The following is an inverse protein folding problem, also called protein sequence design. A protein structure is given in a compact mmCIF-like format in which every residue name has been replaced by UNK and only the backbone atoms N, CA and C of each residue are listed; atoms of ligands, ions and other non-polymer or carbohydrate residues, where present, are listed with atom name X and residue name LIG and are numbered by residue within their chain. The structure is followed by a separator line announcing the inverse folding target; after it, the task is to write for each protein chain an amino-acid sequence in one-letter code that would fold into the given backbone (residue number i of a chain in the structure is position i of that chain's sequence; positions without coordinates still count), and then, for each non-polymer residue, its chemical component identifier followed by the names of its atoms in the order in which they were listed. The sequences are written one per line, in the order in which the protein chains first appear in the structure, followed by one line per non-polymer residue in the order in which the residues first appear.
data_IF_218627912129
#
_entry.id   IF_218627912129
#
_cell.length_a   1.000
_cell.length_b   1.000
_cell.length_c   1.000
_cell.angle_alpha   90.00
_cell.angle_beta   90.00
_cell.angle_gamma   90.00
#
_symmetry.space_group_name_H-M   'P 1'
#
loop_
_entity.id
_entity.type
_entity.pdbx_description
1 polymer ?
#
# COMPACT_ATOMS: atom_id res chain seq x y z
N UNK A 1 34.16 20.13 12.73
CA UNK A 1 33.01 20.25 12.37
C UNK A 1 32.41 18.90 11.49
N UNK A 2 32.50 17.60 12.46
CA UNK A 2 31.80 16.07 12.14
C UNK A 2 30.59 16.08 11.18
N UNK A 3 30.26 15.98 10.07
CA UNK A 3 29.11 15.95 9.55
C UNK A 3 28.78 14.12 9.86
N UNK A 4 28.00 14.11 11.09
CA UNK A 4 27.14 13.22 11.28
C UNK A 4 26.85 12.51 9.99
N UNK A 5 26.75 11.94 9.15
CA UNK A 5 25.83 11.16 8.10
C UNK A 5 24.79 10.31 8.72
N UNK A 6 23.51 10.89 8.77
CA UNK A 6 22.13 10.78 8.69
C UNK A 6 22.50 9.21 8.46
N UNK A 7 22.51 8.12 9.14
CA UNK A 7 22.49 6.77 8.43
C UNK A 7 20.80 5.73 8.80
N UNK A 8 20.07 7.54 8.66
CA UNK A 8 18.56 6.40 8.83
C UNK A 8 18.29 5.93 7.33
N UNK A 9 18.62 6.05 6.51
CA UNK A 9 17.98 5.96 5.17
C UNK A 9 18.88 5.43 4.15
N UNK A 10 18.47 3.65 3.57
CA UNK A 10 19.50 3.01 2.60
C UNK A 10 18.40 2.85 1.12
N UNK A 11 18.74 3.83 0.45
CA UNK A 11 17.87 4.22 -0.57
C UNK A 11 16.62 5.39 -0.48
N UNK A 12 15.96 4.51 -0.82
CA UNK A 12 14.22 5.37 -0.55
C UNK A 12 13.84 4.23 0.60
N UNK A 13 14.33 4.13 1.39
CA UNK A 13 13.68 3.59 2.48
C UNK A 13 14.07 4.35 4.01
N UNK A 14 12.75 4.62 4.44
CA UNK A 14 12.92 4.72 5.80
C UNK A 14 12.94 3.59 6.97
N UNK A 15 14.33 3.68 7.54
CA UNK A 15 14.26 2.30 8.59
C UNK A 15 13.59 2.44 10.00
N UNK A 16 13.30 3.73 10.29
CA UNK A 16 12.62 4.14 11.04
C UNK A 16 11.14 3.47 11.07
N UNK A 17 10.78 4.22 9.79
CA UNK A 17 9.06 3.44 9.68
C UNK A 17 8.89 2.26 9.34
N UNK A 18 9.99 1.34 8.75
CA UNK A 18 10.24 -0.47 8.96
C UNK A 18 10.15 -0.49 10.67
N UNK A 19 11.19 -0.60 10.82
CA UNK A 19 11.14 -0.98 12.44
C UNK A 19 9.66 -0.56 13.75
N UNK A 20 9.24 0.61 12.65
CA UNK A 20 7.93 0.51 13.70
C UNK A 20 6.88 -0.20 13.00
N UNK A 21 6.46 -0.90 12.12
CA UNK A 21 5.86 -2.02 11.69
C UNK A 21 6.41 -3.37 11.77
N UNK A 22 7.35 -3.28 12.14
CA UNK A 22 8.22 -4.81 12.17
C UNK A 22 7.91 -5.06 13.76
N UNK A 23 7.85 -3.85 15.08
CA UNK A 23 7.86 -3.87 16.29
C UNK A 23 5.88 -4.55 16.34
N UNK A 24 5.33 -4.21 15.31
CA UNK A 24 3.70 -4.48 15.69
C UNK A 24 3.76 -6.01 14.72
N UNK A 25 4.22 -6.85 14.00
CA UNK A 25 4.66 -7.66 12.89
C UNK A 25 3.76 -8.96 13.40
N UNK A 26 3.48 -9.50 14.91
CA UNK A 26 2.85 -10.65 15.23
C UNK A 26 1.62 -10.27 15.13
N UNK A 27 1.06 -9.59 15.52
CA UNK A 27 -0.40 -9.12 15.37
C UNK A 27 -1.05 -8.79 14.30
N UNK A 28 -0.23 -8.82 13.26
CA UNK A 28 -0.81 -8.64 11.84
C UNK A 28 -2.03 -9.06 11.33
N UNK A 29 -1.99 -10.28 11.27
CA UNK A 29 -3.55 -11.09 11.27
C UNK A 29 -4.48 -10.84 12.59
N UNK A 30 -4.29 -10.52 13.66
CA UNK A 30 -5.18 -10.48 14.39
C UNK A 30 -6.60 -9.08 14.12
N UNK A 31 -7.53 -9.84 14.06
CA UNK A 31 -8.68 -9.05 13.01
C UNK A 31 -9.16 -7.69 14.62
N UNK A 32 -8.68 -8.19 15.86
CA UNK A 32 -9.12 -7.51 16.71
C UNK A 32 -7.77 -6.01 17.75
N UNK A 33 -6.67 -6.79 16.38
CA UNK A 33 -5.62 -5.78 16.78
C UNK A 33 -5.78 -4.60 16.04
N UNK A 34 -4.57 -4.06 16.29
CA UNK A 34 -3.95 -2.62 15.75
C UNK A 34 -4.53 -2.38 14.13
N UNK A 35 -3.99 -3.65 13.40
CA UNK A 35 -4.41 -3.67 11.68
C UNK A 35 -5.88 -3.92 11.52
N UNK A 36 -6.62 -4.64 12.89
CA UNK A 36 -7.98 -4.28 12.14
C UNK A 36 -8.81 -3.67 11.14
N UNK A 37 -8.35 -2.28 11.00
CA UNK A 37 -8.36 -1.66 10.10
C UNK A 37 -8.35 -1.96 8.52
N UNK A 38 -7.30 -2.00 8.57
CA UNK A 38 -6.49 -2.98 7.41
C UNK A 38 -7.53 -4.15 6.52
N UNK A 39 -7.93 -5.08 7.93
CA UNK A 39 -8.96 -6.28 7.37
C UNK A 39 -10.11 -5.63 7.08
N UNK A 40 -11.19 -4.90 7.82
CA UNK A 40 -12.12 -4.32 7.32
C UNK A 40 -12.04 -3.60 6.48
N UNK A 41 -11.06 -2.58 5.44
CA UNK A 41 -10.54 -2.14 4.67
C UNK A 41 -10.43 -3.20 2.76
N UNK A 42 -9.71 -4.23 3.38
CA UNK A 42 -9.37 -4.96 2.51
C UNK A 42 -10.41 -5.54 1.51
N UNK A 43 -11.49 -5.66 1.99
CA UNK A 43 -12.81 -6.38 1.09
C UNK A 43 -12.98 -5.22 -0.30
N UNK A 44 -13.07 -4.17 0.17
CA UNK A 44 -13.17 -2.67 -0.53
C UNK A 44 -12.30 -2.34 -1.40
N UNK A 45 -10.85 -2.70 -1.34
CA UNK A 45 -9.86 -2.57 -1.96
C UNK A 45 -9.75 -3.93 -3.32
N UNK A 46 -10.22 -4.85 -2.64
CA UNK A 46 -9.78 -5.76 -3.64
C UNK A 46 -11.26 -5.82 -4.84
N UNK A 47 -11.77 -5.44 -4.51
CA UNK A 47 -13.42 -5.32 -4.83
C UNK A 47 -13.00 -4.42 -5.87
N UNK A 48 -12.70 -3.20 -6.14
CA UNK A 48 -12.08 -2.04 -6.72
C UNK A 48 -11.09 -2.25 -7.75
N UNK A 49 -10.18 -3.48 -7.06
CA UNK A 49 -8.62 -3.98 -8.00
C UNK A 49 -9.31 -4.73 -8.81
N UNK A 50 -10.35 -5.42 -8.52
CA UNK A 50 -10.75 -6.48 -9.74
C UNK A 50 -12.04 -5.90 -10.83
N UNK A 51 -12.58 -5.33 -10.11
CA UNK A 51 -13.62 -4.49 -11.08
C UNK A 51 -12.43 -3.97 -12.18
N UNK A 52 -11.54 -2.93 -11.89
CA UNK A 52 -10.83 -1.94 -12.50
C UNK A 52 -9.57 -2.78 -13.10
N UNK A 53 -9.03 -3.77 -13.23
CA UNK A 53 -8.43 -4.86 -13.31
C UNK A 53 -9.09 -5.80 -14.48
N UNK A 54 -10.55 -6.10 -14.21
CA UNK A 54 -11.48 -6.87 -14.93
C UNK A 54 -11.09 -8.09 -14.66
N UNK A 55 -10.92 -8.65 -13.58
CA UNK A 55 -10.93 -9.85 -12.51
C UNK A 55 -8.93 -9.94 -12.64
N UNK A 56 -8.77 -10.76 -11.63
CA UNK A 56 -7.44 -11.06 -11.47
C UNK A 56 -6.80 -12.70 -12.13
N UNK A 57 -7.83 -13.85 -12.00
CA UNK A 57 -7.07 -14.67 -12.51
C UNK A 57 -6.26 -14.99 -14.01
N UNK A 58 -5.33 -15.61 -12.99
CA UNK A 58 -4.48 -15.68 -14.09
C UNK A 58 -3.18 -14.89 -14.24
N UNK A 59 -3.51 -13.68 -13.39
CA UNK A 59 -2.53 -12.37 -13.91
C UNK A 59 -1.38 -12.41 -13.38
N UNK A 60 -0.14 -11.87 -13.20
CA UNK A 60 0.81 -11.54 -12.33
C UNK A 60 0.80 -10.76 -12.10
N UNK A 61 0.37 -10.15 -10.80
CA UNK A 61 0.30 -9.45 -9.84
C UNK A 61 1.23 -9.28 -8.96
N UNK A 62 1.75 -7.61 -8.72
CA UNK A 62 2.48 -7.05 -7.38
C UNK A 62 2.19 -6.63 -6.67
N UNK A 63 2.49 -7.01 -5.21
CA UNK A 63 1.75 -6.02 -4.15
C UNK A 63 3.06 -5.47 -3.60
N UNK A 64 3.52 -4.01 -3.53
CA UNK A 64 4.46 -3.36 -3.15
C UNK A 64 4.14 -2.75 -1.55
N UNK A 65 5.30 -2.88 -1.23
CA UNK A 65 4.61 -2.71 1.07
C UNK A 65 4.05 -3.77 1.25
N UNK A 66 3.74 -4.89 0.59
CA UNK A 66 2.98 -6.22 1.29
C UNK A 66 2.55 -6.16 2.81
N UNK A 67 3.64 -5.91 3.49
CA UNK A 67 3.04 -5.91 4.83
C UNK A 67 3.40 -7.03 5.10
N UNK A 68 2.42 -7.75 6.16
CA UNK A 68 1.95 -9.20 6.50
C UNK A 68 1.15 -9.78 5.61
N UNK A 69 0.57 -9.71 4.20
CA UNK A 69 0.20 -9.89 3.26
C UNK A 69 -1.02 -10.27 2.88
N UNK A 70 -2.15 -9.38 3.77
CA UNK A 70 -3.68 -9.02 3.92
C UNK A 70 -4.21 -9.15 2.47
N UNK A 71 -3.52 -8.04 1.66
CA UNK A 71 -4.28 -7.87 0.05
C UNK A 71 -3.07 -9.09 -0.75
N UNK A 72 -2.21 -9.45 -0.34
CA UNK A 72 -1.23 -10.10 -1.39
C UNK A 72 -2.01 -11.55 -1.30
N UNK A 73 -2.50 -12.18 -0.15
CA UNK A 73 -3.28 -13.58 -0.20
C UNK A 73 -4.46 -13.47 -0.68
N UNK A 74 -5.31 -12.09 -0.34
CA UNK A 74 -7.05 -11.93 -1.00
C UNK A 74 -6.69 -12.01 -2.79
N UNK A 75 -5.75 -11.28 -2.95
CA UNK A 75 -5.44 -11.34 -4.49
C UNK A 75 -5.02 -12.73 -4.82
N UNK A 76 -4.27 -13.57 -4.26
CA UNK A 76 -3.93 -15.20 -4.73
C UNK A 76 -4.91 -15.62 -4.48
N UNK A 77 -5.91 -15.47 -3.97
CA UNK A 77 -7.18 -16.40 -3.29
C UNK A 77 -8.54 -16.50 -4.65
N UNK A 78 -8.18 -14.71 -5.79
CA UNK A 78 -9.08 -14.47 -6.93
C UNK A 78 -8.05 -15.21 -7.85
N UNK A 79 -7.21 -15.99 -8.09
CA UNK A 79 -6.57 -16.97 -8.86
C UNK A 79 -5.13 -16.25 -9.49
N UNK A 80 -4.94 -14.72 -8.93
CA UNK A 80 -3.65 -14.01 -9.54
C UNK A 80 -2.61 -14.85 -8.99
N UNK A 81 -1.19 -15.07 -9.77
CA UNK A 81 -0.07 -14.83 -9.39
C UNK A 81 0.97 -13.79 -9.12
N UNK A 82 0.89 -14.35 -7.25
CA UNK A 82 1.17 -12.85 -6.57
C UNK A 82 2.53 -13.24 -6.43
N UNK A 83 3.48 -11.54 -6.44
CA UNK A 83 4.24 -11.23 -5.94
C UNK A 83 4.32 -10.31 -4.69
N UNK A 84 4.24 -10.62 -3.36
CA UNK A 84 4.83 -9.58 -2.28
C UNK A 84 6.34 -9.57 -2.34
N UNK A 85 6.28 -7.33 -1.73
CA UNK A 85 7.62 -7.36 -1.88
C UNK A 85 7.37 -6.27 -0.60
N UNK A 86 8.23 -6.28 0.43
CA UNK A 86 8.42 -5.57 1.91
C UNK A 86 9.96 -5.70 2.15
N UNK A 87 10.38 -4.31 2.85
CA UNK A 87 11.56 -4.18 3.52
C UNK A 87 11.38 -4.73 4.71
N UNK A 88 10.61 -4.77 5.39
CA UNK A 88 10.66 -5.43 7.06
C UNK A 88 10.25 -7.02 6.83
N UNK A 89 11.61 -7.78 7.30
CA UNK A 89 11.88 -8.92 7.78
C UNK A 89 10.44 -9.69 8.30
N UNK A 90 10.58 -9.17 9.51
CA UNK A 90 9.57 -9.63 10.16
C UNK A 90 8.11 -9.53 9.86
N UNK A 91 7.45 -8.72 9.22
CA UNK A 91 5.98 -8.57 8.21
C UNK A 91 6.45 -9.71 6.92
N UNK A 92 7.27 -9.61 6.62
CA UNK A 92 7.25 -11.23 5.56
C UNK A 92 7.13 -12.30 6.03
N UNK A 93 8.41 -12.42 7.24
CA UNK A 93 8.05 -13.58 8.41
C UNK A 93 6.58 -14.35 8.36
N UNK A 94 5.96 -13.50 9.39
CA UNK A 94 4.55 -13.68 9.25
C UNK A 94 3.78 -13.84 7.87
N UNK A 95 3.65 -12.84 7.14
CA UNK A 95 3.42 -13.35 5.84
C UNK A 95 3.54 -14.43 5.07
N UNK A 96 4.85 -15.88 4.81
CA UNK A 96 5.03 -16.59 4.81
C UNK A 96 4.49 -17.81 5.77
N UNK A 97 4.24 -17.77 7.25
CA UNK A 97 3.61 -18.19 8.07
C UNK A 97 2.21 -18.38 7.79
N UNK A 98 1.47 -17.24 8.09
CA UNK A 98 -0.05 -17.56 7.31
C UNK A 98 -0.62 -18.09 6.13
N UNK A 99 0.57 -18.12 5.27
CA UNK A 99 0.48 -19.09 3.75
C UNK A 99 -0.11 -20.21 4.58
N UNK A 100 0.78 -21.05 5.32
CA UNK A 100 0.55 -22.54 5.90
C UNK A 100 -0.62 -22.85 6.44
N UNK A 101 -1.18 -21.44 7.04
CA UNK A 101 -2.89 -21.72 7.39
C UNK A 101 -4.01 -21.12 6.08
N UNK A 102 -3.74 -20.66 5.49
CA UNK A 102 -4.52 -20.30 4.46
C UNK A 102 -4.04 -21.11 3.05
N UNK A 103 -3.21 -21.48 2.80
CA UNK A 103 -2.76 -22.25 1.73
C UNK A 103 -2.76 -21.81 0.45
N UNK A 104 -2.91 -20.19 0.49
CA UNK A 104 -2.35 -19.42 -0.82
C UNK A 104 -1.23 -19.85 -1.08
N UNK A 105 -0.85 -19.37 -2.38
CA UNK A 105 0.60 -19.42 -2.90
C UNK A 105 1.18 -17.42 -3.52
N UNK A 106 1.70 -17.58 -2.48
CA UNK A 106 2.42 -16.01 -2.53
C UNK A 106 3.92 -15.91 -2.57
N UNK A 107 4.26 -15.56 -3.72
CA UNK A 107 6.06 -15.04 -3.16
C UNK A 107 6.22 -14.01 -2.86
N UNK A 108 6.99 -14.07 -1.93
CA UNK A 108 7.45 -12.98 -0.76
C UNK A 108 8.71 -13.15 -0.88
N UNK A 109 9.00 -11.37 -0.82
CA UNK A 109 10.57 -11.16 -1.78
C UNK A 109 11.11 -9.45 -0.84
N UNK A 110 12.13 -9.91 -0.17
CA UNK A 110 12.59 -8.71 0.91
C UNK A 110 13.73 -7.87 -0.23
N UNK A 111 12.88 -6.79 -1.00
CA UNK A 111 13.44 -6.02 -1.89
C UNK A 111 12.84 -4.69 -2.05
N UNK A 112 13.57 -3.84 -2.38
CA UNK A 112 12.98 -2.62 -3.26
C UNK A 112 12.08 -2.64 -4.37
N UNK A 113 11.17 -1.78 -4.05
CA UNK A 113 10.16 -1.69 -5.71
C UNK A 113 11.35 -1.35 -6.93
N UNK A 114 12.43 -0.46 -6.79
CA UNK A 114 13.71 0.01 -7.25
C UNK A 114 14.31 -0.77 -8.01
N UNK A 115 14.91 -1.68 -6.96
CA UNK A 115 15.45 -3.15 -7.65
C UNK A 115 14.56 -4.01 -7.96
N UNK A 116 13.45 -4.24 -7.83
CA UNK A 116 13.05 -4.99 -9.07
C UNK A 116 12.45 -4.39 -9.84
N UNK A 117 12.11 -3.14 -10.61
CA UNK A 117 11.67 -2.74 -11.12
C UNK A 117 13.50 -2.95 -12.66
N UNK A 118 14.79 -2.55 -11.86
CA UNK A 118 15.78 -3.14 -13.03
C UNK A 118 16.07 -4.82 -13.32
N UNK A 119 15.40 -5.52 -12.19
CA UNK A 119 15.43 -6.91 -12.61
C UNK A 119 14.21 -7.64 -13.72
N UNK A 120 12.97 -7.16 -13.21
CA UNK A 120 11.70 -7.72 -13.58
C UNK A 120 11.01 -5.87 -14.43
N UNK A 121 11.42 -5.27 -15.34
CA UNK A 121 10.48 -4.20 -16.18
C UNK A 121 9.70 -5.36 -17.09
N UNK A 122 8.19 -4.64 -16.82
CA UNK A 122 6.79 -4.77 -17.90
C UNK A 122 6.59 -6.42 -17.47
N UNK A 123 7.09 -6.74 -16.27
CA UNK A 123 6.07 -8.23 -16.06
C UNK A 123 5.27 -8.62 -15.55
N UNK A 124 4.54 -7.57 -14.82
CA UNK A 124 3.24 -7.39 -13.99
C UNK A 124 2.25 -7.17 -14.98
N UNK A 125 0.92 -7.87 -14.73
CA UNK A 125 -0.33 -7.31 -15.08
C UNK A 125 -0.82 -6.13 -14.13
N UNK A 126 -0.61 -6.49 -12.98
CA UNK A 126 -1.55 -5.41 -11.83
C UNK A 126 -0.60 -5.11 -11.08
N UNK A 127 -0.06 -3.46 -10.64
CA UNK A 127 0.54 -3.36 -9.67
C UNK A 127 -0.08 -2.66 -8.82
N UNK A 128 -0.18 -3.41 -7.87
CA UNK A 128 -0.37 -1.74 -6.00
C UNK A 128 0.46 -1.87 -4.95
N UNK A 129 0.45 -0.40 -4.77
CA UNK A 129 1.01 0.05 -3.46
C UNK A 129 0.05 0.89 -2.94
N UNK A 130 -0.53 0.33 -1.96
CA UNK A 130 -1.57 0.70 -0.99
C UNK A 130 -0.57 1.06 0.75
N UNK A 131 -1.25 2.37 0.88
CA UNK A 131 -0.76 2.80 2.25
C UNK A 131 0.74 2.37 2.55
N UNK A 132 1.21 2.76 1.32
CA UNK A 132 2.91 2.68 1.47
C UNK A 132 3.54 4.23 1.45
N UNK A 133 2.89 4.85 0.21
CA UNK A 133 3.76 6.31 0.01
C UNK A 133 4.38 6.84 0.86
N UNK A 134 2.74 7.17 1.48
CA UNK A 134 3.76 8.02 2.99
C UNK A 134 4.44 7.54 3.38
N UNK A 135 5.10 6.45 3.81
CA UNK A 135 5.81 6.02 4.53
C UNK A 135 7.48 6.27 4.06
N UNK A 136 7.90 6.42 2.63
CA UNK A 136 8.85 6.61 2.18
C UNK A 136 9.28 8.09 2.12
N UNK A 137 11.05 8.13 2.15
CA UNK A 137 11.46 9.84 1.59
C UNK A 137 11.10 10.52 0.26
N UNK A 138 10.87 8.99 -0.92
CA UNK A 138 11.11 9.70 -2.41
C UNK A 138 9.40 9.09 -2.91
N UNK A 139 7.75 9.22 -2.63
CA UNK A 139 7.31 8.72 -3.48
C UNK A 139 7.31 8.66 -5.07
N UNK A 140 7.85 9.73 -5.37
CA UNK A 140 7.79 9.88 -7.04
C UNK A 140 8.65 8.91 -7.69
N UNK A 141 9.53 8.23 -7.15
CA UNK A 141 10.46 6.89 -6.68
C UNK A 141 9.62 5.87 -7.05
N UNK A 142 9.07 5.83 -6.04
CA UNK A 142 8.46 4.32 -6.06
C UNK A 142 7.75 4.30 -7.05
N UNK A 143 6.52 5.80 -7.59
CA UNK A 143 5.69 5.45 -8.28
C UNK A 143 6.18 5.33 -9.91
N UNK A 144 6.88 5.69 -9.96
CA UNK A 144 8.47 5.37 -11.20
C UNK A 144 8.62 4.48 -11.50
N UNK A 145 8.77 3.29 -10.48
CA UNK A 145 9.82 2.05 -10.27
C UNK A 145 7.97 0.96 -10.51
N UNK A 146 7.02 1.44 -9.81
CA UNK A 146 5.85 0.93 -10.76
C UNK A 146 5.15 0.75 -11.89
N UNK A 147 5.71 2.02 -12.34
CA UNK A 147 5.53 2.09 -14.10
C UNK A 147 6.35 1.29 -14.67
N UNK A 148 7.86 1.52 -14.32
CA UNK A 148 8.65 0.46 -14.78
C UNK A 148 8.32 -1.35 -14.97
N UNK A 149 7.56 -1.62 -13.74
CA UNK A 149 7.37 -2.87 -13.62
C UNK A 149 5.58 -3.31 -13.95
N UNK A 150 5.00 -2.38 -14.95
CA UNK A 150 3.68 -2.78 -15.05
C UNK A 150 3.70 -3.14 -16.48
N UNK A 151 3.18 -3.86 -17.14
CA UNK A 151 2.96 -4.22 -18.64
C UNK A 151 2.32 -2.78 -19.66
N UNK A 152 2.75 -2.61 -20.86
CA UNK A 152 1.92 -1.77 -21.13
C UNK A 152 0.39 -1.63 -21.15
N UNK A 153 -0.24 -2.80 -21.44
CA UNK A 153 -1.84 -2.64 -21.16
C UNK A 153 -2.15 -3.18 -19.58
N UNK A 154 -1.62 -2.78 -19.07
CA UNK A 154 -1.18 -3.45 -17.51
C UNK A 154 -2.07 -2.22 -16.55
N UNK A 155 -2.17 -2.36 -15.07
CA UNK A 155 -3.40 -1.90 -14.28
C UNK A 155 -1.99 -1.38 -13.14
N UNK A 156 -2.34 -0.51 -12.76
CA UNK A 156 -1.63 0.68 -11.63
C UNK A 156 -2.72 0.87 -10.36
N UNK A 157 -2.43 0.29 -9.23
CA UNK A 157 -3.22 0.99 -8.16
C UNK A 157 -2.42 1.64 -7.18
N UNK A 158 -2.62 2.76 -6.44
CA UNK A 158 -2.20 3.59 -5.45
C UNK A 158 -3.34 3.72 -4.41
N UNK A 159 -3.16 3.85 -3.26
CA UNK A 159 -4.01 4.39 -2.09
C UNK A 159 -2.94 5.14 -0.73
N UNK A 160 -3.84 6.34 -0.46
CA UNK A 160 -3.33 7.00 0.81
C UNK A 160 -4.01 7.77 1.58
N UNK A 161 -3.56 8.44 2.58
CA UNK A 161 -4.19 9.02 3.26
C UNK A 161 -4.27 10.34 2.88
N UNK A 162 -5.21 11.36 2.94
CA UNK A 162 -5.64 13.07 2.09
C UNK A 162 -4.59 14.03 3.28
N UNK A 163 -4.02 14.61 2.71
CA UNK A 163 -3.89 15.87 3.59
C UNK A 163 -4.66 17.26 3.77
N UNK A 164 -5.63 16.93 4.66
CA UNK A 164 -6.53 18.48 4.75
C UNK A 164 -6.69 18.19 6.52
N UNK A 165 -7.33 19.00 6.64
CA UNK A 165 -8.06 19.04 8.09
C UNK A 165 -8.98 18.36 8.23
N UNK A 166 -9.76 17.77 7.77
CA UNK A 166 -10.78 16.32 8.09
C UNK A 166 -10.40 15.49 8.00
N UNK A 167 -8.87 14.84 7.70
CA UNK A 167 -8.29 13.72 7.87
C UNK A 167 -7.25 13.33 8.78
N UNK A 168 -6.88 14.97 9.18
CA UNK A 168 -6.12 15.09 10.40
C UNK A 168 -7.01 14.94 11.88
N UNK A 169 -8.15 15.14 11.72
CA UNK A 169 -9.48 14.69 13.14
C UNK A 169 -9.01 13.83 13.21
N UNK A 170 -9.68 13.11 11.56
CA UNK A 170 -10.17 11.61 11.95
C UNK A 170 -9.06 10.90 12.17
N UNK A 171 -8.19 10.49 11.56
CA UNK A 171 -6.79 9.38 11.61
C UNK A 171 -5.52 9.69 12.25
N UNK A 172 -5.39 10.91 12.93
CA UNK A 172 -4.57 11.19 13.67
C UNK A 172 -5.08 11.27 15.37
N UNK A 173 -6.36 12.54 15.69
CA UNK A 173 -7.16 12.74 16.57
C UNK A 173 -8.16 11.58 17.09
N UNK A 174 -8.72 11.25 16.15
CA UNK A 174 -9.70 10.08 16.04
C UNK A 174 -9.48 8.52 16.64
N UNK A 175 -8.26 7.93 14.84
CA UNK A 175 -8.03 6.93 15.39
C UNK A 175 -6.44 7.08 16.62
N UNK A 176 -5.65 7.78 16.47
CA UNK A 176 -4.72 7.73 17.99
C UNK A 176 -5.31 7.66 19.27
N UNK A 177 -6.09 9.06 19.04
CA UNK A 177 -6.20 9.78 20.45
C UNK A 177 -7.06 9.46 21.41
N UNK A 178 -8.78 9.32 20.17
CA UNK A 178 -9.67 9.17 21.11
C UNK A 178 -10.67 7.58 20.95
N UNK A 179 -9.80 7.11 19.84
CA UNK A 179 -10.54 5.61 20.06
C UNK A 179 -9.76 4.45 20.21
N UNK A 180 -7.99 5.02 20.43
CA UNK A 180 -7.03 4.19 20.43
C UNK A 180 -6.66 2.86 19.17
N UNK A 181 -7.30 2.93 18.16
CA UNK A 181 -7.52 1.69 17.23
C UNK A 181 -6.28 1.70 16.88
N UNK A 182 -5.34 2.92 16.49
CA UNK A 182 -3.62 2.50 16.01
C UNK A 182 -2.92 3.49 17.12
N UNK A 183 -1.37 3.00 17.60
CA UNK A 183 -0.46 3.75 18.75
C UNK A 183 -0.26 5.17 18.24
N UNK A 184 0.15 6.09 19.43
CA UNK A 184 0.12 7.34 19.03
C UNK A 184 1.95 7.52 18.24
N UNK A 185 1.34 8.39 16.91
CA UNK A 185 2.53 8.94 16.46
C UNK A 185 2.70 7.95 14.72
N UNK A 186 2.11 6.91 14.83
CA UNK A 186 1.21 5.77 13.59
C UNK A 186 1.63 6.55 12.02
N UNK A 187 1.14 7.74 11.99
CA UNK A 187 1.17 8.64 10.81
C UNK A 187 1.30 10.32 11.45
N UNK A 188 2.40 10.21 10.52
CA UNK A 188 2.39 12.15 10.47
C UNK A 188 1.85 12.95 8.99
N UNK A 189 1.17 14.09 9.85
CA UNK A 189 0.21 14.41 8.95
C UNK A 189 1.01 15.24 7.86
N UNK A 190 2.43 15.88 7.75
CA UNK A 190 3.25 16.34 6.91
C UNK A 190 3.68 15.14 5.28
N UNK A 191 2.95 13.81 5.71
CA UNK A 191 3.66 12.88 5.13
C UNK A 191 2.56 12.61 4.26
N UNK A 192 1.26 12.96 4.96
CA UNK A 192 0.20 12.85 4.01
C UNK A 192 -0.23 13.17 2.37
N UNK A 193 -0.81 12.61 1.54
CA UNK A 193 -0.58 13.48 -0.28
C UNK A 193 -1.91 13.63 -0.43
N UNK A 194 -1.96 14.50 -0.88
CA UNK A 194 -3.55 15.05 -1.69
C UNK A 194 -2.91 14.75 -3.11
N UNK A 195 -5.12 14.23 -3.44
CA UNK A 195 -4.74 14.03 -4.71
C UNK A 195 -4.26 14.42 -6.00
N UNK A 196 -4.03 15.65 -6.01
CA UNK A 196 -3.06 16.55 -7.02
C UNK A 196 -1.63 16.40 -7.19
N UNK A 197 -1.52 15.94 -5.66
CA UNK A 197 0.37 15.72 -5.35
C UNK A 197 0.45 14.30 -5.91
N UNK A 198 -0.23 13.27 -5.72
CA UNK A 198 -0.13 11.94 -6.12
C UNK A 198 -0.59 12.22 -7.82
N UNK A 199 -1.38 12.72 -8.69
CA UNK A 199 -1.49 12.87 -10.05
C UNK A 199 -0.50 13.43 -10.68
N UNK A 200 0.50 14.20 -9.90
CA UNK A 200 1.17 15.05 -10.67
C UNK A 200 2.54 13.99 -10.85
N UNK A 201 2.90 13.24 -9.35
CA UNK A 201 3.68 12.56 -9.48
C UNK A 201 3.54 10.88 -10.86
N UNK A 202 1.80 10.87 -10.79
CA UNK A 202 1.73 9.67 -11.64
C UNK A 202 1.70 10.05 -13.23
N UNK A 203 1.30 11.61 -13.46
CA UNK A 203 1.61 12.31 -14.68
C UNK A 203 3.07 12.29 -15.29
N UNK A 204 3.75 12.74 -14.27
CA UNK A 204 5.72 12.43 -13.97
C UNK A 204 5.94 11.28 -14.86
N UNK A 205 5.82 10.35 -13.97
CA UNK A 205 6.35 8.82 -14.22
C UNK A 205 5.73 8.21 -15.58
N UNK A 206 4.97 9.06 -16.27
CA UNK A 206 4.43 8.71 -17.62
C UNK A 206 3.09 7.71 -17.70
N UNK A 207 2.80 7.69 -16.30
CA UNK A 207 1.11 6.92 -15.72
C UNK A 207 0.12 7.94 -16.39
N UNK A 208 -1.13 7.95 -16.86
CA UNK A 208 -2.36 8.62 -16.59
C UNK A 208 -3.37 7.67 -15.27
N UNK A 209 -3.90 8.68 -15.30
CA UNK A 209 -5.03 8.41 -13.84
C UNK A 209 -6.71 8.60 -15.00
N UNK A 210 -7.15 6.92 -14.22
CA UNK A 210 -8.21 6.50 -15.50
C UNK A 210 -9.50 6.70 -13.98
N UNK A 211 -9.20 6.50 -12.97
CA UNK A 211 -10.20 6.69 -11.77
C UNK A 211 -9.82 7.27 -10.17
N UNK A 212 -10.63 7.60 -9.84
CA UNK A 212 -10.47 8.18 -8.36
C UNK A 212 -11.68 7.47 -7.73
N UNK A 213 -11.36 7.12 -6.69
CA UNK A 213 -12.41 6.45 -5.61
C UNK A 213 -11.54 6.97 -3.96
N UNK A 214 -13.00 7.64 -2.99
CA UNK A 214 -12.78 7.64 -1.53
C UNK A 214 -12.95 5.93 -1.07
N UNK A 215 -12.47 6.52 -0.03
CA UNK A 215 -13.20 4.88 0.94
C UNK A 215 -13.65 5.71 2.05
N UNK A 216 -14.46 5.28 2.38
CA UNK A 216 -15.65 5.40 3.64
C UNK A 216 -15.77 4.77 4.82
N UNK A 217 -15.04 4.95 6.06
CA UNK A 217 -15.17 3.76 6.75
C UNK A 217 -15.50 3.77 8.52
N UNK A 218 -16.34 3.43 8.62
CA UNK A 218 -16.88 3.30 10.14
C UNK A 218 -16.32 2.68 11.32
N UNK A 219 -15.74 2.95 11.83
CA UNK A 219 -14.24 2.42 13.56
C UNK A 219 -15.18 1.17 13.82
N UNK A 220 -16.95 2.05 14.12
CA UNK A 220 -17.96 1.13 15.08
C UNK A 220 -18.24 0.14 14.74
N UNK A 221 -18.80 -0.34 13.21
CA UNK A 221 -19.28 -1.06 12.27
C UNK A 221 -18.35 -2.15 12.24
N UNK A 222 -16.96 -1.68 11.49
CA UNK A 222 -16.40 -2.39 10.41
C UNK A 222 -16.49 -2.25 9.01
N UNK A 223 -17.61 -1.18 8.82
CA UNK A 223 -18.22 -0.90 7.48
C UNK A 223 -17.08 0.04 6.45
N UNK A 224 -16.34 -0.98 5.76
CA UNK A 224 -16.16 0.25 4.36
C UNK A 224 -16.67 0.29 3.27
N UNK A 225 -16.73 1.51 2.79
CA UNK A 225 -17.29 0.98 0.93
C UNK A 225 -16.89 2.20 0.41
N UNK A 226 -16.55 1.93 -0.74
CA UNK A 226 -16.19 3.09 -2.06
C UNK A 226 -17.36 4.53 -2.14
N UNK A 227 -16.31 5.49 -2.28
CA UNK A 227 -17.23 6.82 -2.46
C UNK A 227 -17.01 7.91 -3.30
N UNK A 228 -17.62 8.89 -3.97
CA UNK A 228 -16.75 10.22 -4.38
C UNK A 228 -16.14 10.88 -3.53
N UNK A 229 -16.32 10.56 -2.11
CA UNK A 229 -16.00 11.40 -0.99
C UNK A 229 -14.09 11.06 -1.37
N UNK A 230 -13.55 11.71 -1.21
CA UNK A 230 -11.73 11.20 -1.67
C UNK A 230 -11.08 12.14 0.05
N UNK A 231 -12.27 12.63 0.78
CA UNK A 231 -11.17 13.71 2.07
C UNK A 231 -10.32 12.76 2.70
N UNK A 232 -10.58 11.93 3.16
CA UNK A 232 -10.12 10.96 4.36
C UNK A 232 -9.00 10.06 3.80
N UNK A 233 -9.04 8.75 2.69
CA UNK A 233 -8.60 7.46 2.24
C UNK A 233 -8.98 7.77 0.81
N UNK A 234 -8.58 7.36 -0.26
CA UNK A 234 -8.51 7.09 -1.03
C UNK A 234 -7.81 6.36 -2.22
N UNK A 235 -8.42 5.80 -2.95
CA UNK A 235 -7.77 4.90 -4.23
C UNK A 235 -7.72 5.18 -5.72
N UNK A 236 -6.85 5.22 -6.05
CA UNK A 236 -6.17 5.45 -7.24
C UNK A 236 -6.03 4.66 -8.61
N UNK A 237 -6.97 4.54 -9.57
CA UNK A 237 -6.40 3.46 -11.10
C UNK A 237 -5.45 4.19 -11.92
N UNK A 238 -4.64 3.81 -12.40
CA UNK A 238 -3.64 4.46 -13.26
C UNK A 238 -3.83 3.32 -13.99
N UNK A 239 -2.62 4.17 -15.77
CA UNK A 239 -2.33 3.04 -16.30
C UNK A 239 -1.18 4.06 -16.88
N UNK A 240 -0.16 2.85 -17.83
CA UNK A 240 0.74 3.56 -18.53
C UNK A 240 0.09 4.69 -19.87
N UNK A 241 0.75 5.93 -19.88
CA UNK A 241 0.35 6.67 -20.67
C UNK A 241 0.75 5.95 -22.20
N UNK A 242 -0.06 5.60 -23.03
CA UNK A 242 0.07 5.49 -24.77
C UNK A 242 0.78 6.49 -25.31
#
# INVERSE_FOLDING_TARGET
MNNVKDTSSQGNVDLQEVAKFEAMSTRWWDKDGEFKPLHDLNPARLAYIKQRAHGLEGKKVLDVGCGGGILSESMAHEGADVTGIDMGDANLTIARMHLYESGEKVEYRKITVEELAQEQPGAFDVVTCLEMLEHVPDPGSIIQACKTLVKPEGDVFFSTVNRNAKSYAMAILGAEYVLKLLPKGTHDYKKFIRPSELDQWIRAAGLKTQHISGMTYNPFTGHCKLSDDTDINYLVHARPAS
#
